data_IF_839330734435
#
_entry.id   IF_839330734435
#
_cell.length_a   1.000
_cell.length_b   1.000
_cell.length_c   1.000
_cell.angle_alpha   90.00
_cell.angle_beta   90.00
_cell.angle_gamma   90.00
#
_symmetry.space_group_name_H-M   'P 1'
#
loop_
_entity.id
_entity.type
_entity.pdbx_description
1 polymer ?
#
# COMPACT_ATOMS: atom_id res chain seq x y z
N UNK A 1 -9.45 -4.29 8.16
CA UNK A 1 -8.56 -4.34 6.67
C UNK A 1 -9.69 -4.68 5.35
N UNK A 2 -8.74 -3.86 4.05
CA UNK A 2 -9.41 -4.00 3.08
C UNK A 2 -8.48 -4.44 1.61
N UNK A 3 -8.42 -5.16 0.63
CA UNK A 3 -8.17 -5.35 -0.36
C UNK A 3 -8.61 -3.58 -1.05
N UNK A 4 -7.35 -3.17 -1.85
CA UNK A 4 -7.29 -2.66 -2.95
C UNK A 4 -6.50 -2.34 -3.71
N UNK A 5 -6.45 -1.38 -4.96
CA UNK A 5 -6.10 -1.39 -6.33
C UNK A 5 -4.62 -0.15 -6.29
N UNK A 6 -3.64 -0.54 -6.31
CA UNK A 6 -2.78 0.66 -6.62
C UNK A 6 -2.96 1.39 -7.81
N UNK A 7 -3.38 2.44 -7.71
CA UNK A 7 -3.79 3.55 -8.89
C UNK A 7 -2.68 4.39 -9.20
N UNK A 8 -1.58 4.58 -8.28
CA UNK A 8 -0.49 5.68 -8.79
C UNK A 8 0.47 5.11 -7.63
N UNK A 9 1.96 5.32 -8.21
CA UNK A 9 3.36 5.43 -7.35
C UNK A 9 4.10 6.26 -7.98
N UNK A 10 4.66 6.80 -6.59
CA UNK A 10 5.53 7.68 -7.22
C UNK A 10 6.88 7.22 -5.79
N UNK A 11 8.03 8.21 -6.22
CA UNK A 11 9.26 7.55 -5.57
C UNK A 11 9.21 8.66 -4.38
N UNK A 12 9.71 8.03 -3.24
CA UNK A 12 9.83 9.04 -1.57
C UNK A 12 10.88 8.91 -0.99
N UNK A 13 11.77 9.81 -1.72
CA UNK A 13 12.96 10.26 -1.53
C UNK A 13 13.34 10.87 0.04
N UNK A 14 12.19 11.57 0.31
CA UNK A 14 12.39 11.72 1.75
C UNK A 14 12.12 10.95 2.90
N UNK A 15 11.83 9.82 2.49
CA UNK A 15 11.70 8.69 3.96
C UNK A 15 13.10 7.89 3.95
N UNK A 16 12.90 7.79 5.61
CA UNK A 16 14.39 7.78 6.65
C UNK A 16 14.31 6.40 5.87
N UNK A 17 13.96 5.41 5.48
CA UNK A 17 13.78 3.84 4.80
C UNK A 17 13.54 4.00 3.46
N UNK A 18 13.80 4.03 1.90
CA UNK A 18 13.63 3.84 1.07
C UNK A 18 12.19 2.97 0.53
N UNK A 19 11.07 4.05 0.09
CA UNK A 19 9.63 3.93 0.11
C UNK A 19 8.97 4.24 -1.25
N UNK A 20 7.71 3.81 -1.50
CA UNK A 20 6.91 4.64 -2.67
C UNK A 20 5.89 4.82 -1.86
N UNK A 21 5.28 5.94 -2.03
CA UNK A 21 4.48 6.86 -2.32
C UNK A 21 2.69 6.13 -2.98
N UNK A 22 2.17 5.68 -2.66
CA UNK A 22 1.16 5.04 -3.08
C UNK A 22 -0.32 5.86 -3.02
N UNK A 23 -0.91 5.93 -4.27
CA UNK A 23 -2.24 5.65 -4.22
C UNK A 23 -3.16 4.15 -4.35
N UNK A 24 -4.11 4.02 -3.61
CA UNK A 24 -4.80 2.78 -3.45
C UNK A 24 -6.01 3.13 -3.33
N UNK A 25 -6.98 2.76 -4.62
CA UNK A 25 -8.53 2.71 -4.85
C UNK A 25 -9.03 1.34 -3.88
N UNK A 26 -9.91 1.81 -2.97
CA UNK A 26 -10.58 0.49 -2.28
C UNK A 26 -11.82 1.03 -2.53
N UNK A 27 -12.46 1.72 -3.33
CA UNK A 27 -14.04 1.41 -4.30
C UNK A 27 -14.79 2.64 -3.28
N UNK A 28 -16.05 2.49 -4.03
CA UNK A 28 -16.62 3.70 -3.79
C UNK A 28 -17.43 4.42 -2.04
N UNK A 29 -16.71 3.06 -1.42
CA UNK A 29 -17.18 2.93 0.18
C UNK A 29 -16.03 3.81 1.07
N UNK A 30 -14.90 3.91 0.58
CA UNK A 30 -14.02 4.25 1.40
C UNK A 30 -13.20 5.36 0.14
N UNK A 31 -13.20 5.15 -0.97
CA UNK A 31 -12.79 6.19 -1.91
C UNK A 31 -10.79 5.60 -1.91
N UNK A 32 -10.45 6.80 -2.45
CA UNK A 32 -8.58 6.12 -3.24
C UNK A 32 -8.11 7.22 -1.88
N UNK A 33 -7.18 5.87 -1.08
CA UNK A 33 -6.54 6.62 0.02
C UNK A 33 -4.72 6.88 -0.17
N UNK A 34 -3.81 7.76 0.29
CA UNK A 34 -2.35 7.33 0.30
C UNK A 34 -1.64 6.32 1.16
N UNK A 35 -0.30 5.94 0.65
CA UNK A 35 -0.04 5.23 1.72
C UNK A 35 1.63 5.13 1.67
N UNK A 36 2.05 4.93 2.41
CA UNK A 36 3.97 4.79 2.37
C UNK A 36 4.41 3.33 2.78
N UNK A 37 4.79 3.20 1.63
CA UNK A 37 5.45 1.47 1.36
C UNK A 37 6.77 1.24 0.93
N UNK A 38 7.51 0.73 2.25
CA UNK A 38 8.73 0.62 2.59
C UNK A 38 9.40 -0.76 1.10
N UNK A 39 8.27 -0.93 -0.31
CA UNK A 39 8.62 -1.75 -1.51
C UNK A 39 9.01 -2.32 -2.28
N UNK A 40 10.18 -1.30 -1.99
CA UNK A 40 11.12 -0.55 -3.10
C UNK A 40 12.45 -1.70 -3.26
N UNK A 41 12.59 -3.04 -2.63
CA UNK A 41 13.56 -3.78 -2.74
C UNK A 41 12.94 -5.12 -3.90
N UNK A 42 11.20 -5.50 -3.24
CA UNK A 42 10.98 -6.72 -4.25
C UNK A 42 10.15 -6.00 -5.95
N UNK A 43 9.46 -4.92 -5.69
CA UNK A 43 9.10 -4.28 -6.15
C UNK A 43 9.33 -2.57 -6.95
N UNK A 44 8.81 -3.11 -8.53
CA UNK A 44 9.51 -1.84 -9.37
C UNK A 44 7.76 -0.78 -8.96
N UNK A 45 8.07 0.42 -9.68
CA UNK A 45 6.79 1.56 -9.80
C UNK A 45 5.68 0.57 -10.52
N UNK A 46 6.09 -0.01 -11.84
CA UNK A 46 5.66 -0.57 -12.77
C UNK A 46 4.75 -1.52 -12.01
N UNK A 47 5.67 -2.28 -11.35
CA UNK A 47 4.94 -3.90 -10.82
C UNK A 47 4.20 -3.47 -9.47
N UNK A 48 3.90 -2.59 -9.11
CA UNK A 48 3.41 -1.96 -8.44
C UNK A 48 1.81 -1.28 -8.63
N UNK A 49 1.86 -0.56 -10.19
CA UNK A 49 0.79 0.16 -10.63
C UNK A 49 -0.44 -1.03 -10.86
N UNK A 50 -1.49 -0.72 -10.20
CA UNK A 50 -2.75 -2.27 -10.62
C UNK A 50 -2.79 -3.04 -9.94
N UNK A 51 -1.59 -3.15 -8.74
CA UNK A 51 -1.47 -4.54 -7.92
C UNK A 51 -2.63 -4.49 -7.09
N UNK A 52 -3.18 -5.54 -7.01
CA UNK A 52 -3.89 -5.65 -5.67
C UNK A 52 -3.31 -5.75 -4.41
N UNK A 53 -3.29 -4.87 -3.12
CA UNK A 53 -3.07 -5.07 -2.05
C UNK A 53 -3.75 -5.37 -0.82
N UNK A 54 -3.31 -5.16 0.28
CA UNK A 54 -4.28 -5.78 1.66
C UNK A 54 -3.87 -4.25 2.57
N UNK A 55 -5.10 -3.43 2.95
CA UNK A 55 -4.52 -2.19 3.86
C UNK A 55 -5.26 -2.29 5.25
N UNK A 56 -4.86 -1.72 5.85
CA UNK A 56 -5.69 -1.20 7.53
C UNK A 56 -5.97 0.08 7.20
N UNK A 57 -7.30 0.35 6.80
CA UNK A 57 -8.22 1.26 6.43
C UNK A 57 -8.75 2.72 7.52
N UNK A 58 -8.22 2.14 8.96
CA UNK A 58 -9.45 2.63 10.21
C UNK A 58 -8.14 3.21 11.27
N UNK A 59 -6.98 3.39 10.87
CA UNK A 59 -6.08 4.21 11.81
C UNK A 59 -6.19 5.52 11.28
N UNK A 60 -5.99 6.56 12.02
CA UNK A 60 -5.65 7.98 12.31
C UNK A 60 -4.88 7.92 11.45
N UNK A 61 -4.34 9.38 10.21
CA UNK A 61 -3.51 9.28 9.29
C UNK A 61 -2.12 9.09 10.01
N UNK A 62 -1.13 9.14 9.70
CA UNK A 62 0.05 9.42 9.91
C UNK A 62 1.07 9.97 9.00
N UNK A 63 1.64 11.01 9.74
CA UNK A 63 2.72 12.19 9.03
C UNK A 63 3.73 11.02 8.55
N UNK A 64 4.48 11.00 7.76
CA UNK A 64 5.81 10.02 7.06
C UNK A 64 6.52 11.82 6.73
N UNK A 65 7.01 12.50 7.35
CA UNK A 65 8.36 13.75 6.65
C UNK A 65 7.06 14.32 5.97
N UNK A 66 7.26 15.11 4.84
CA UNK A 66 6.07 15.49 4.07
C UNK A 66 4.98 14.93 3.83
N UNK A 67 4.78 13.90 3.96
CA UNK A 67 3.68 13.17 2.94
C UNK A 67 2.83 12.48 4.39
N UNK A 68 1.18 12.36 3.97
CA UNK A 68 0.33 11.99 5.18
C UNK A 68 -0.35 10.98 4.93
N UNK A 69 -0.05 10.07 5.67
CA UNK A 69 -0.37 8.61 4.86
C UNK A 69 -1.63 7.68 5.45
N UNK A 70 -2.93 8.03 5.18
CA UNK A 70 -4.50 7.63 5.23
C UNK A 70 -4.26 6.14 5.98
N UNK A 71 -3.99 5.12 5.15
CA UNK A 71 -4.02 3.46 5.28
C UNK A 71 -2.47 3.29 5.83
N UNK A 72 -2.74 1.74 6.07
CA UNK A 72 -1.46 0.92 6.14
C UNK A 72 -1.38 -0.03 5.15
N UNK A 73 -0.44 -0.07 3.85
CA UNK A 73 0.11 -1.32 3.51
C UNK A 73 0.43 -2.18 4.29
N UNK A 74 -0.15 -3.68 4.06
CA UNK A 74 0.29 -4.66 4.93
C UNK A 74 1.44 -5.58 3.88
N UNK A 75 2.49 -6.06 4.72
CA UNK A 75 3.29 -6.53 3.84
C UNK A 75 4.39 -7.58 5.45
N UNK A 76 5.13 -8.95 5.26
CA UNK A 76 5.58 -9.64 5.86
C UNK A 76 7.03 -9.31 5.20
N UNK A 77 8.04 -9.13 6.54
CA UNK A 77 9.43 -9.69 6.07
C UNK A 77 9.67 -10.79 5.51
N UNK A 78 10.68 -11.02 4.63
CA UNK A 78 11.45 -11.60 4.38
C UNK A 78 12.59 -12.40 4.83
N UNK A 79 13.45 -13.19 4.59
CA UNK A 79 14.47 -13.48 5.30
C UNK A 79 15.47 -12.13 5.42
N UNK A 80 15.44 -11.05 4.96
CA UNK A 80 16.22 -9.90 4.99
C UNK A 80 15.90 -9.06 5.74
N UNK A 81 14.46 -9.04 5.85
CA UNK A 81 13.77 -7.75 6.42
C UNK A 81 13.00 -7.12 5.35
N UNK A 82 12.92 -6.80 4.37
CA UNK A 82 12.56 -6.42 3.27
C UNK A 82 10.99 -6.92 2.96
N UNK A 83 10.67 -5.75 2.68
CA UNK A 83 8.79 -6.55 2.57
C UNK A 83 8.10 -6.56 1.50
N UNK A 84 7.89 -7.98 1.94
CA UNK A 84 7.12 -9.02 0.89
C UNK A 84 5.46 -8.15 1.05
N UNK A 85 4.04 -7.92 0.15
CA UNK A 85 3.46 -7.62 0.41
C UNK A 85 2.52 -8.52 0.41
N UNK A 86 1.48 -8.27 1.00
CA UNK A 86 -0.09 -8.89 1.41
C UNK A 86 -0.87 -8.91 0.59
N UNK A 87 -1.14 -9.81 -1.17
CA UNK A 87 -2.05 -10.03 -1.87
C UNK A 87 -3.09 -11.39 -2.08
N UNK A 88 -4.21 -11.00 -2.20
CA UNK A 88 -4.95 -12.00 -2.61
C UNK A 88 -4.38 -12.64 -3.44
N UNK A 89 -4.85 -14.26 -3.55
CA UNK A 89 -4.17 -15.15 -4.56
C UNK A 89 -5.20 -14.83 -5.87
N UNK A 90 -6.15 -14.80 -5.63
CA UNK A 90 -6.99 -14.68 -7.09
C UNK A 90 -7.68 -12.56 -7.47
N UNK A 91 -8.27 -12.89 -7.95
CA UNK A 91 -9.33 -11.68 -8.74
C UNK A 91 -10.42 -11.73 -7.47
N UNK A 92 -10.44 -10.49 -6.92
CA UNK A 92 -11.74 -10.42 -5.60
C UNK A 92 -11.93 -8.31 -5.59
N UNK A 93 -13.04 -8.59 -5.71
CA UNK A 93 -13.82 -6.93 -5.55
C UNK A 93 -12.75 -5.79 -4.91
N UNK A 94 -12.54 -4.88 -5.49
CA UNK A 94 -12.01 -3.76 -4.99
C UNK A 94 -12.70 -3.35 -3.06
N UNK A 95 -12.44 -2.93 -2.62
CA UNK A 95 -12.69 -2.85 -1.09
C UNK A 95 -13.23 -3.90 -0.34
N UNK A 96 -12.77 -5.08 -0.75
CA UNK A 96 -13.69 -6.44 -0.02
C UNK A 96 -12.76 -6.45 1.30
N UNK A 97 -13.61 -6.95 2.05
CA UNK A 97 -13.53 -6.70 3.65
C UNK A 97 -12.88 -8.28 3.76
N UNK A 98 -11.57 -8.06 4.41
CA UNK A 98 -10.77 -9.58 4.93
C UNK A 98 -11.56 -9.95 6.54
N UNK A 99 -12.04 -11.06 6.49
CA UNK A 99 -11.93 -11.87 8.07
C UNK A 99 -10.75 -12.70 8.71
#
# INVERSE_FOLDING_TARGET
MRVGRIVAVEDFPAARKPAYKLRIDFGDGIGVKTSSAQATKHYTKQALLYRLVVAVVNFPPKQIGPYMSEVLTLGVPDGNGDVVLLVPEGDVPIGGRMY
#
